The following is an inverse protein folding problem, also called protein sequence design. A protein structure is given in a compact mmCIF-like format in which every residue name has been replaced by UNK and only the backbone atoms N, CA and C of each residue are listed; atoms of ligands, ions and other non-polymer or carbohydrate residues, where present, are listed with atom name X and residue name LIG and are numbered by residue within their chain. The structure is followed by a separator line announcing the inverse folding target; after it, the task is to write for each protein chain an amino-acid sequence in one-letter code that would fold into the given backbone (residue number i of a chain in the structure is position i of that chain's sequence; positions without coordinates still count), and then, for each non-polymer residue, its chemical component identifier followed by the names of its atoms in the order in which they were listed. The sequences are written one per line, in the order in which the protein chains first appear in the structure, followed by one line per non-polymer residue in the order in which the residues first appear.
data_IF_909315529920
#
_entry.id   IF_909315529920
#
_cell.length_a   1.000
_cell.length_b   1.000
_cell.length_c   1.000
_cell.angle_alpha   90.00
_cell.angle_beta   90.00
_cell.angle_gamma   90.00
#
_symmetry.space_group_name_H-M   'P 1'
#
loop_
_entity.id
_entity.type
_entity.pdbx_description
1 polymer ?
#
# COMPACT_ATOMS: atom_id res chain seq x y z
N UNK A 1 23.29 8.11 22.60
CA UNK A 1 22.20 8.49 23.76
C UNK A 1 21.08 9.18 22.80
N UNK A 2 19.91 8.64 22.77
CA UNK A 2 18.74 8.71 21.83
C UNK A 2 17.47 8.69 22.47
N UNK A 3 17.06 8.31 23.53
CA UNK A 3 16.12 7.69 24.30
C UNK A 3 15.00 8.44 25.04
N UNK A 4 15.58 10.01 24.61
CA UNK A 4 14.36 11.15 25.38
C UNK A 4 13.42 11.85 23.58
N UNK A 5 14.55 11.66 22.77
CA UNK A 5 13.71 11.89 21.57
C UNK A 5 12.54 11.05 20.94
N UNK A 6 11.64 10.04 20.86
CA UNK A 6 10.90 9.22 20.32
C UNK A 6 9.21 10.37 20.77
N UNK A 7 9.32 10.56 21.95
CA UNK A 7 7.96 11.18 22.23
C UNK A 7 8.05 12.74 21.95
N UNK A 8 9.05 13.79 22.27
CA UNK A 8 8.98 14.86 21.78
C UNK A 8 8.58 14.59 20.16
N UNK A 9 8.79 13.62 19.23
CA UNK A 9 8.78 13.79 17.61
C UNK A 9 7.68 13.54 17.68
N UNK A 10 6.63 12.85 18.68
CA UNK A 10 5.36 12.32 18.28
C UNK A 10 4.10 13.54 18.02
N UNK A 11 4.87 14.50 19.31
CA UNK A 11 3.97 16.05 18.51
C UNK A 11 4.14 16.78 17.49
N UNK A 12 5.36 16.78 16.99
CA UNK A 12 5.88 17.50 15.80
C UNK A 12 5.05 16.64 14.82
N UNK A 13 5.08 14.83 14.81
CA UNK A 13 4.54 14.40 13.74
C UNK A 13 2.95 14.71 13.59
N UNK A 14 2.23 14.91 15.00
CA UNK A 14 0.98 14.56 15.02
C UNK A 14 0.44 16.37 14.50
N UNK A 15 1.16 17.07 15.13
CA UNK A 15 0.70 18.31 14.52
C UNK A 15 1.42 18.73 12.97
N UNK A 16 1.93 17.95 12.42
CA UNK A 16 3.08 18.27 10.62
C UNK A 16 3.39 18.91 10.84
N UNK A 17 4.48 19.40 11.43
CA UNK A 17 5.29 19.99 11.78
C UNK A 17 6.87 19.38 11.54
N UNK A 18 7.26 18.09 11.17
CA UNK A 18 8.06 17.17 10.80
C UNK A 18 7.78 17.11 9.21
N UNK A 19 9.67 17.15 8.97
CA UNK A 19 10.44 17.15 7.94
C UNK A 19 9.87 16.07 7.22
N UNK A 20 9.74 15.83 5.58
CA UNK A 20 9.15 14.85 4.70
C UNK A 20 9.92 13.40 5.30
N UNK A 21 11.11 13.78 5.35
CA UNK A 21 12.34 12.97 5.59
C UNK A 21 12.04 12.03 6.73
N UNK A 22 11.53 12.67 8.02
CA UNK A 22 11.38 12.14 9.06
C UNK A 22 10.19 12.01 9.78
N UNK A 23 8.91 12.51 9.18
CA UNK A 23 7.55 12.12 8.96
C UNK A 23 7.44 10.66 8.07
N UNK A 24 8.13 10.01 7.00
CA UNK A 24 8.57 8.64 6.94
C UNK A 24 8.83 7.80 7.86
N UNK A 25 10.30 8.05 8.16
CA UNK A 25 10.98 7.08 9.39
C UNK A 25 10.24 7.11 10.37
N UNK A 26 9.14 8.20 11.17
CA UNK A 26 8.37 8.14 12.25
C UNK A 26 7.09 7.07 11.96
N UNK A 27 6.70 7.47 10.49
CA UNK A 27 5.71 6.06 10.15
C UNK A 27 6.13 4.69 9.93
N UNK A 28 7.69 4.65 9.68
CA UNK A 28 8.18 2.78 10.32
C UNK A 28 7.70 2.57 11.92
N UNK A 29 8.17 3.76 12.55
CA UNK A 29 8.41 3.16 13.86
C UNK A 29 6.71 2.86 14.81
N UNK A 30 5.75 3.83 13.87
CA UNK A 30 4.19 3.88 14.41
C UNK A 30 3.77 1.87 13.75
N UNK A 31 4.59 1.49 13.03
CA UNK A 31 3.91 -0.20 12.53
C UNK A 31 3.83 -0.49 13.95
N UNK A 32 5.25 -0.18 14.07
CA UNK A 32 5.70 -1.17 15.40
C UNK A 32 5.57 -1.19 16.92
N UNK A 33 5.17 0.39 17.02
CA UNK A 33 5.09 1.04 18.43
C UNK A 33 3.53 1.31 18.54
N UNK A 34 2.81 0.57 19.25
CA UNK A 34 1.46 0.85 19.45
C UNK A 34 1.07 2.24 20.85
N UNK A 35 2.35 2.32 21.60
CA UNK A 35 2.22 3.50 22.67
C UNK A 35 2.09 4.93 21.83
N UNK A 36 3.07 4.27 20.64
CA UNK A 36 3.38 6.27 19.76
C UNK A 36 1.96 6.38 18.84
N UNK A 37 0.94 5.02 18.59
CA UNK A 37 -0.15 5.46 18.13
C UNK A 37 -1.06 6.05 18.78
N UNK A 38 -1.15 5.59 20.25
CA UNK A 38 -1.97 6.30 20.80
C UNK A 38 -1.95 7.72 21.45
N UNK A 39 -0.58 8.19 21.91
CA UNK A 39 0.27 9.39 21.96
C UNK A 39 -0.46 9.93 20.66
N UNK A 40 0.32 9.73 19.54
CA UNK A 40 -0.34 10.57 18.30
C UNK A 40 -1.81 10.63 18.51
N UNK A 41 -2.97 10.03 18.97
CA UNK A 41 -3.87 10.21 18.86
C UNK A 41 -4.63 11.21 20.15
N UNK A 42 -3.42 11.61 20.86
CA UNK A 42 -4.07 12.19 21.83
C UNK A 42 -4.12 14.09 21.54
N UNK A 43 -3.49 13.97 20.89
CA UNK A 43 -3.24 15.55 20.03
C UNK A 43 -4.42 15.51 19.04
N UNK A 44 -5.24 14.73 18.34
CA UNK A 44 -6.70 15.45 17.42
C UNK A 44 -6.93 16.14 18.03
N UNK A 45 -7.48 16.51 19.67
CA UNK A 45 -8.19 17.81 20.27
C UNK A 45 -7.60 19.10 19.87
N UNK A 46 -5.90 19.24 20.15
CA UNK A 46 -5.16 19.81 20.28
C UNK A 46 -4.85 20.69 18.41
N UNK A 47 -5.00 19.38 17.44
CA UNK A 47 -5.15 19.88 16.02
C UNK A 47 -6.70 20.22 15.49
N UNK A 48 -7.71 19.65 16.24
CA UNK A 48 -9.01 20.94 16.17
C UNK A 48 -9.23 21.84 16.58
N UNK A 49 -8.83 22.26 17.80
CA UNK A 49 -8.60 23.55 18.32
C UNK A 49 -7.79 24.39 17.77
N UNK A 50 -6.48 23.98 16.88
CA UNK A 50 -5.72 24.69 15.88
C UNK A 50 -6.37 25.31 14.60
N UNK A 51 -7.16 23.93 14.42
CA UNK A 51 -8.14 23.83 13.01
C UNK A 51 -8.95 25.23 12.85
N UNK A 52 -9.38 25.50 14.03
CA UNK A 52 -10.51 27.03 13.96
C UNK A 52 -9.87 28.39 14.10
N UNK A 53 -8.92 27.90 15.05
CA UNK A 53 -8.18 29.52 14.88
C UNK A 53 -7.46 30.05 13.78
N UNK A 54 -7.54 29.59 12.88
CA UNK A 54 -6.93 30.42 11.25
C UNK A 54 -8.32 30.89 10.86
N UNK A 55 -7.93 31.56 9.99
CA UNK A 55 -8.89 32.44 8.75
C UNK A 55 -9.29 31.53 8.13
N UNK A 56 -10.78 31.55 8.13
CA UNK A 56 -11.17 30.65 7.15
C UNK A 56 -10.86 30.30 5.50
N UNK A 57 -10.62 29.50 5.34
CA UNK A 57 -9.88 29.20 3.53
C UNK A 57 -11.30 28.48 2.84
N UNK A 58 -11.74 29.28 2.18
CA UNK A 58 -12.71 28.68 1.46
C UNK A 58 -11.87 27.79 0.18
N UNK A 59 -11.93 26.52 -0.22
CA UNK A 59 -11.78 26.00 -1.38
C UNK A 59 -12.19 26.52 -2.79
N UNK A 60 -11.35 26.77 -3.77
CA UNK A 60 -11.70 27.19 -4.72
C UNK A 60 -12.56 26.26 -5.18
N UNK A 61 -13.53 26.64 -6.27
CA UNK A 61 -14.94 25.92 -7.15
C UNK A 61 -14.30 24.73 -7.65
N UNK A 62 -14.99 23.75 -7.41
CA UNK A 62 -15.10 22.22 -8.22
C UNK A 62 -13.47 21.50 -7.53
N UNK A 63 -13.06 21.77 -6.56
CA UNK A 63 -11.42 21.39 -5.85
C UNK A 63 -12.30 19.63 -5.38
N UNK A 64 -13.61 19.87 -4.75
CA UNK A 64 -13.74 18.84 -4.29
C UNK A 64 -14.60 17.64 -5.65
N UNK A 65 -15.05 18.01 -6.40
CA UNK A 65 -14.96 17.40 -7.80
C UNK A 65 -13.95 16.47 -8.37
N UNK A 66 -13.08 17.83 -7.96
CA UNK A 66 -11.79 17.61 -9.13
C UNK A 66 -10.86 16.43 -8.20
N UNK A 67 -10.53 16.36 -6.97
CA UNK A 67 -10.38 15.23 -5.79
C UNK A 67 -10.75 13.90 -5.80
N UNK A 68 -12.57 14.01 -6.09
CA UNK A 68 -13.07 12.59 -6.36
C UNK A 68 -13.09 11.62 -7.48
N UNK A 69 -13.04 13.06 -8.48
CA UNK A 69 -13.04 12.29 -10.02
C UNK A 69 -11.27 12.02 -9.83
N UNK A 70 -10.32 12.57 -9.59
CA UNK A 70 -9.02 11.94 -9.57
C UNK A 70 -8.76 10.44 -8.83
N UNK A 71 -9.75 10.40 -7.63
CA UNK A 71 -9.56 9.20 -6.45
C UNK A 71 -10.24 8.45 -7.54
N UNK A 72 -11.29 7.98 -8.24
CA UNK A 72 -12.18 7.41 -9.02
C UNK A 72 -11.48 6.90 -10.16
N UNK A 73 -10.63 7.65 -10.79
CA UNK A 73 -10.06 7.52 -12.33
C UNK A 73 -8.60 6.54 -11.96
N UNK A 74 -8.05 6.83 -10.41
CA UNK A 74 -7.16 5.89 -10.04
C UNK A 74 -7.61 4.41 -9.80
N UNK A 75 -8.93 4.34 -8.87
CA UNK A 75 -9.35 3.36 -8.22
C UNK A 75 -10.03 2.26 -9.91
N UNK A 76 -10.51 3.31 -10.91
CA UNK A 76 -10.66 2.30 -12.11
C UNK A 76 -10.05 2.27 -12.75
N UNK A 77 -8.44 2.70 -12.94
CA UNK A 77 -7.32 2.20 -13.71
C UNK A 77 -6.59 0.72 -12.75
N UNK A 78 -7.11 0.83 -11.57
CA UNK A 78 -6.21 -0.39 -10.92
C UNK A 78 -7.13 -1.08 -10.96
N UNK A 79 -8.71 -1.56 -10.71
CA UNK A 79 -9.56 -2.21 -11.20
C UNK A 79 -9.64 -2.79 -12.78
N UNK A 80 -9.34 -2.49 -13.51
CA UNK A 80 -8.58 -2.43 -15.04
C UNK A 80 -7.77 -3.08 -15.25
N UNK A 81 -6.31 -2.88 -14.32
CA UNK A 81 -5.26 -3.79 -14.81
C UNK A 81 -5.87 -4.92 -13.90
N UNK A 82 -5.76 -4.86 -12.76
CA UNK A 82 -6.50 -6.41 -11.99
C UNK A 82 -7.50 -7.04 -12.77
N UNK A 83 -8.33 -6.62 -13.79
CA UNK A 83 -9.15 -7.28 -14.42
C UNK A 83 -8.16 -8.20 -15.84
N UNK A 84 -7.19 -7.31 -16.17
CA UNK A 84 -6.24 -7.88 -17.03
C UNK A 84 -5.17 -8.55 -16.92
N UNK A 85 -5.03 -8.85 -15.60
CA UNK A 85 -4.05 -9.67 -15.13
C UNK A 85 -4.68 -10.74 -14.56
N UNK A 86 -5.56 -10.61 -14.16
CA UNK A 86 -6.30 -12.39 -14.26
C UNK A 86 -6.66 -12.49 -15.71
N UNK A 87 -7.02 -11.86 -16.46
CA UNK A 87 -7.66 -12.69 -17.53
C UNK A 87 -6.00 -13.36 -17.93
N UNK A 88 -4.76 -12.58 -18.25
CA UNK A 88 -3.92 -13.25 -18.71
C UNK A 88 -3.38 -14.36 -17.91
N UNK A 89 -4.12 -14.17 -16.44
CA UNK A 89 -3.60 -15.71 -15.85
C UNK A 89 -4.43 -16.48 -16.28
N UNK A 90 -5.97 -16.37 -16.62
CA UNK A 90 -7.05 -17.39 -17.25
C UNK A 90 -6.20 -17.92 -18.47
N UNK A 91 -6.09 -17.35 -19.45
CA UNK A 91 -5.38 -17.79 -21.03
C UNK A 91 -3.86 -18.58 -20.95
N UNK A 92 -3.46 -18.12 -20.00
CA UNK A 92 -2.19 -18.92 -19.84
C UNK A 92 -1.88 -20.34 -18.40
N UNK A 93 -3.15 -20.56 -17.67
CA UNK A 93 -4.04 -22.04 -17.49
C UNK A 93 -4.61 -22.49 -18.57
N UNK A 94 -5.34 -21.85 -19.17
CA UNK A 94 -6.24 -22.66 -19.92
C UNK A 94 -4.88 -23.09 -21.50
N UNK A 95 -4.52 -22.29 -21.80
CA UNK A 95 -3.94 -22.43 -22.92
C UNK A 95 -1.98 -23.19 -22.63
N UNK A 96 -1.63 -22.87 -21.07
CA UNK A 96 -1.12 -24.15 -20.91
C UNK A 96 -1.29 -25.67 -21.56
N UNK A 97 -2.20 -26.38 -21.07
CA UNK A 97 -2.91 -28.00 -21.68
C UNK A 97 -2.44 -28.38 -23.30
N UNK A 98 -2.74 -27.16 -23.71
CA UNK A 98 -2.67 -27.33 -25.31
C UNK A 98 -1.71 -27.09 -25.89
N UNK A 99 -0.64 -26.40 -25.44
CA UNK A 99 1.08 -26.37 -25.64
C UNK A 99 1.90 -27.63 -25.34
N UNK A 100 1.20 -27.80 -24.07
CA UNK A 100 2.22 -29.39 -23.85
C UNK A 100 1.59 -30.69 -24.60
N UNK A 101 0.47 -30.90 -24.86
CA UNK A 101 -0.21 -31.71 -26.12
C UNK A 101 0.30 -31.29 -27.13
N UNK A 102 0.73 -30.48 -27.56
CA UNK A 102 1.84 -30.12 -29.00
C UNK A 102 3.08 -30.67 -29.06
N UNK A 103 3.47 -30.07 -27.85
CA UNK A 103 5.32 -30.64 -27.64
C UNK A 103 5.23 -32.37 -27.14
N UNK A 104 4.36 -32.80 -26.91
CA UNK A 104 4.42 -34.66 -26.71
C UNK A 104 4.49 -35.58 -27.93
N UNK A 105 4.64 -34.54 -29.36
CA UNK A 105 4.80 -35.49 -30.42
C UNK A 105 6.10 -36.04 -30.86
N UNK A 106 6.93 -36.15 -29.95
CA UNK A 106 8.39 -36.66 -30.13
C UNK A 106 8.51 -37.87 -29.36
N UNK A 107 9.11 -39.20 -30.48
CA UNK A 107 9.04 -40.50 -30.02
C UNK A 107 10.21 -40.91 -28.32
N UNK A 108 9.77 -41.98 -27.29
CA UNK A 108 10.15 -42.46 -26.11
C UNK A 108 11.60 -42.08 -25.86
N UNK A 109 12.10 -41.97 -24.35
CA UNK A 109 13.49 -41.87 -23.87
C UNK A 109 12.72 -42.33 -22.69
N UNK A 110 13.38 -43.31 -21.29
CA UNK A 110 12.92 -43.50 -20.41
C UNK A 110 13.04 -42.77 -19.39
N UNK A 111 12.67 -42.31 -18.50
CA UNK A 111 13.26 -41.59 -16.78
C UNK A 111 12.80 -43.03 -15.82
N UNK A 112 13.35 -43.62 -15.42
CA UNK A 112 12.92 -44.48 -14.26
C UNK A 112 13.11 -44.34 -12.82
N UNK A 113 12.17 -44.42 -12.52
CA UNK A 113 12.05 -44.69 -10.77
C UNK A 113 12.71 -45.05 -9.95
N UNK A 114 13.84 -44.61 -9.97
CA UNK A 114 14.89 -44.83 -8.35
C UNK A 114 13.80 -44.73 -7.14
N UNK A 115 13.38 -45.76 -6.44
CA UNK A 115 12.79 -45.84 -4.82
C UNK A 115 14.04 -45.69 -4.57
N UNK A 116 14.03 -44.05 -3.68
CA UNK A 116 14.93 -43.90 -2.29
C UNK A 116 14.35 -44.67 -1.55
N UNK A 117 14.98 -45.62 -1.03
CA UNK A 117 14.75 -45.88 1.06
C UNK A 117 16.43 -45.58 1.60
N UNK A 118 16.35 -45.05 2.33
CA UNK A 118 17.48 -44.83 3.30
C UNK A 118 16.61 -44.16 4.81
#
# INVERSE_FOLDING_TARGET
MQTTEPHVRVGAYALGVLGSADTFRFEEHLADCPGCRVRAGEFAGVRDGLAVVGPPLAPGPGLAERLTAAVAAGRRRAGRRRLALVAAAVVLAVGGPAAVAGLSGGPAEGAGTQRWSG
#
